data_IF_065670346341
#
_entry.id   IF_065670346341
#
_cell.length_a   1.000
_cell.length_b   1.000
_cell.length_c   1.000
_cell.angle_alpha   90.00
_cell.angle_beta   90.00
_cell.angle_gamma   90.00
#
_symmetry.space_group_name_H-M   'P 1'
#
loop_
_entity.id
_entity.type
_entity.pdbx_description
1 polymer ?
#
# COMPACT_ATOMS: atom_id res chain seq x y z
N UNK A 1 4.78 -3.47 18.48
CA UNK A 1 4.23 -2.56 18.32
C UNK A 1 3.35 -2.23 17.52
N UNK A 2 2.27 -2.15 17.87
CA UNK A 2 0.36 -2.71 16.86
C UNK A 2 0.79 -1.94 15.26
N UNK A 3 0.26 -2.82 14.38
CA UNK A 3 0.36 -2.27 13.03
C UNK A 3 -0.62 -0.89 13.05
N UNK A 4 -0.68 0.01 12.90
CA UNK A 4 -1.68 1.42 12.32
C UNK A 4 -2.50 1.05 11.54
N UNK A 5 -2.73 0.43 10.46
CA UNK A 5 -3.23 0.47 9.74
C UNK A 5 -3.89 -1.52 9.45
N UNK A 6 -5.02 -1.68 8.88
CA UNK A 6 -5.36 -2.72 8.65
C UNK A 6 -6.52 -2.73 7.41
N UNK A 7 -6.76 -3.49 6.74
CA UNK A 7 -7.43 -3.77 5.31
C UNK A 7 -8.90 -3.60 5.53
N UNK A 8 -9.62 -2.89 4.86
CA UNK A 8 -10.63 -2.11 5.06
C UNK A 8 -10.47 -0.71 5.76
N UNK A 9 -9.63 -0.35 6.69
CA UNK A 9 -9.30 0.82 6.82
C UNK A 9 -9.91 2.16 6.17
N UNK A 10 -10.17 3.06 6.25
CA UNK A 10 -10.10 4.79 5.54
C UNK A 10 -9.04 5.82 6.14
N UNK A 11 -8.72 6.39 5.33
CA UNK A 11 -7.70 7.49 5.98
C UNK A 11 -8.39 8.94 5.17
N UNK A 12 -8.72 9.82 5.16
CA UNK A 12 -8.42 11.18 4.60
C UNK A 12 -6.99 11.64 4.41
N UNK A 13 -7.08 11.82 2.82
CA UNK A 13 -5.30 11.90 2.14
C UNK A 13 -5.44 13.04 1.08
N UNK A 14 -5.09 13.63 0.32
CA UNK A 14 -4.29 14.23 -0.43
C UNK A 14 -4.25 13.00 -1.67
N UNK A 15 -4.71 12.90 -2.66
CA UNK A 15 -4.31 12.19 -3.81
C UNK A 15 -3.50 13.07 -4.72
N UNK A 16 -2.40 12.78 -5.37
CA UNK A 16 -1.45 13.39 -6.23
C UNK A 16 -1.96 13.27 -7.38
N UNK A 17 -2.81 11.49 -7.64
CA UNK A 17 -2.93 11.74 -9.12
C UNK A 17 -4.29 12.65 -9.20
N UNK A 18 -5.38 12.91 -8.24
CA UNK A 18 -6.50 13.57 -8.68
C UNK A 18 -6.10 15.05 -8.15
N UNK A 19 -5.22 15.50 -7.15
CA UNK A 19 -5.22 17.04 -6.90
C UNK A 19 -5.88 17.17 -5.52
N UNK A 20 -6.49 16.23 -5.02
CA UNK A 20 -7.95 16.53 -4.57
C UNK A 20 -7.34 15.90 -2.98
N UNK A 21 -8.55 16.52 -1.79
CA UNK A 21 -8.45 15.51 -0.72
C UNK A 21 -9.29 14.52 -1.06
N UNK A 22 -9.11 13.32 -0.83
CA UNK A 22 -9.62 11.98 -1.34
C UNK A 22 -9.90 10.92 -0.05
N UNK A 23 -10.77 10.21 0.39
CA UNK A 23 -10.60 8.35 1.16
C UNK A 23 -9.54 8.09 0.69
N UNK A 24 -8.36 7.90 0.87
CA UNK A 24 -7.60 6.52 0.92
C UNK A 24 -8.03 5.52 1.45
N UNK A 25 -8.29 3.83 0.69
CA UNK A 25 -9.06 2.75 1.07
C UNK A 25 -7.62 2.01 1.26
N UNK A 26 -7.57 1.22 2.43
CA UNK A 26 -6.09 0.41 3.07
C UNK A 26 -6.85 -1.34 2.06
N UNK A 27 -6.56 -1.49 1.56
CA UNK A 27 -6.37 -3.17 0.63
C UNK A 27 -5.15 -4.08 0.95
N UNK A 28 -5.27 -4.88 0.84
CA UNK A 28 -4.04 -5.74 0.85
C UNK A 28 -4.10 -5.90 -0.30
N UNK A 29 -3.47 -5.69 -1.42
CA UNK A 29 -2.22 -6.07 -2.75
C UNK A 29 -1.57 -7.29 -3.05
N UNK A 30 -1.56 -7.98 -4.16
CA UNK A 30 -0.49 -8.79 -4.41
C UNK A 30 0.48 -7.67 -5.30
N UNK A 31 1.77 -7.28 -4.73
CA UNK A 31 2.63 -6.47 -5.87
C UNK A 31 3.73 -7.43 -6.26
N UNK A 32 3.67 -7.42 -7.39
CA UNK A 32 5.18 -7.86 -8.67
C UNK A 32 5.89 -7.16 -8.62
N UNK A 33 7.21 -6.85 -7.85
CA UNK A 33 8.38 -5.94 -8.65
C UNK A 33 9.00 -6.50 -9.85
N UNK A 34 8.97 -5.79 -10.86
CA UNK A 34 8.98 -5.71 -12.32
C UNK A 34 10.66 -6.75 -12.46
N UNK A 35 11.35 -6.15 -11.18
CA UNK A 35 12.98 -6.62 -11.43
C UNK A 35 13.20 -8.31 -10.77
N UNK A 36 11.61 -8.99 -10.55
CA UNK A 36 12.23 -9.79 -9.39
C UNK A 36 11.34 -10.96 -9.80
N UNK A 37 11.01 -12.11 -10.58
CA UNK A 37 9.74 -12.96 -10.46
C UNK A 37 9.05 -13.00 -8.70
N UNK A 38 9.24 -12.30 -7.68
CA UNK A 38 8.90 -12.59 -6.70
C UNK A 38 7.45 -11.60 -6.07
N UNK A 39 6.34 -11.88 -6.19
CA UNK A 39 4.84 -11.55 -6.13
C UNK A 39 5.01 -11.38 -4.32
N UNK A 40 4.65 -10.38 -3.87
CA UNK A 40 4.74 -10.21 -2.55
C UNK A 40 2.89 -10.03 -2.55
N UNK A 41 2.20 -11.06 -1.35
CA UNK A 41 0.71 -10.87 -1.35
C UNK A 41 1.01 -10.48 0.20
N UNK A 42 -0.04 -10.24 0.19
CA UNK A 42 -0.87 -9.27 1.24
C UNK A 42 -0.57 -8.20 1.81
N UNK A 43 -0.31 -7.42 0.83
CA UNK A 43 0.77 -5.97 1.25
C UNK A 43 -0.37 -4.93 1.64
N UNK A 44 -0.35 -4.23 2.89
CA UNK A 44 -1.23 -3.35 2.68
C UNK A 44 -0.68 -2.16 2.18
N UNK A 45 -1.96 -1.58 0.66
CA UNK A 45 -1.46 -0.26 0.12
C UNK A 45 -3.00 0.52 0.22
N UNK A 46 -2.53 1.72 0.51
CA UNK A 46 -3.90 2.70 0.53
C UNK A 46 -4.10 3.66 -1.15
N UNK A 47 -5.09 2.62 -1.29
CA UNK A 47 -5.49 3.22 -2.90
C UNK A 47 -6.30 4.16 -2.67
N UNK A 48 -6.68 4.99 -3.63
CA UNK A 48 -7.49 6.27 -3.51
C UNK A 48 -8.99 5.85 -4.37
N UNK A 49 -9.70 6.50 -3.62
CA UNK A 49 -11.38 5.93 -3.77
C UNK A 49 -11.81 6.11 -4.99
N UNK A 50 -11.44 7.41 -5.13
CA UNK A 50 -11.41 7.80 -6.59
C UNK A 50 -11.33 7.38 -7.59
N UNK A 51 -9.61 7.22 -7.94
CA UNK A 51 -8.83 7.06 -9.17
C UNK A 51 -8.43 5.02 -9.07
N UNK A 52 -8.98 4.58 -7.91
CA UNK A 52 -8.14 3.45 -7.81
C UNK A 52 -6.02 3.29 -7.30
N UNK A 53 -5.81 4.49 -7.63
CA UNK A 53 -4.52 4.89 -7.65
C UNK A 53 -3.88 4.65 -6.34
N UNK A 54 -2.61 3.57 -6.15
CA UNK A 54 -2.00 3.97 -5.06
C UNK A 54 -1.18 5.31 -4.54
N UNK A 55 -1.67 5.43 -3.71
CA UNK A 55 -1.54 7.28 -2.89
C UNK A 55 -0.83 6.92 -1.52
N UNK A 56 -0.67 5.82 -0.94
CA UNK A 56 -0.17 5.65 0.42
C UNK A 56 0.59 4.56 0.58
N UNK A 57 1.77 4.15 1.33
CA UNK A 57 1.66 2.84 1.43
C UNK A 57 2.52 2.74 2.53
N UNK A 58 1.55 2.22 3.63
CA UNK A 58 2.04 2.28 5.32
C UNK A 58 3.53 1.83 5.70
N UNK A 59 4.40 2.01 6.29
CA UNK A 59 5.39 1.73 6.63
C UNK A 59 5.99 0.22 7.56
N UNK A 60 4.65 -0.44 7.63
CA UNK A 60 4.64 -2.24 8.06
C UNK A 60 4.71 -1.95 6.38
N UNK A 61 4.24 -2.28 5.66
CA UNK A 61 4.07 -2.74 3.92
C UNK A 61 5.72 -2.36 3.57
N UNK A 62 6.26 -1.16 3.85
CA UNK A 62 7.66 -1.16 3.39
C UNK A 62 8.42 -1.89 4.06
N UNK A 63 8.24 -2.12 5.29
CA UNK A 63 9.03 -3.16 5.92
C UNK A 63 8.94 -4.37 5.60
N UNK A 64 7.80 -4.71 5.31
CA UNK A 64 7.54 -6.16 4.80
C UNK A 64 8.35 -6.50 3.83
N UNK A 65 8.30 -5.39 2.79
CA UNK A 65 8.78 -5.34 1.12
C UNK A 65 10.27 -5.47 1.06
N UNK A 66 10.99 -4.61 2.25
CA UNK A 66 12.19 -4.49 2.53
C UNK A 66 12.95 -6.05 3.03
N UNK A 67 11.84 -6.51 3.98
CA UNK A 67 12.84 -7.67 4.36
C UNK A 67 12.18 -8.85 3.77
N UNK A 68 11.23 -8.93 2.90
CA UNK A 68 11.06 -10.17 1.51
C UNK A 68 12.10 -9.76 0.48
N UNK A 69 12.95 -8.50 0.27
CA UNK A 69 13.28 -8.41 -0.53
C UNK A 69 14.36 -8.74 -0.36
N UNK A 70 15.02 -8.42 1.12
CA UNK A 70 16.37 -8.69 1.74
C UNK A 70 17.06 -9.87 1.85
N UNK A 71 15.94 -11.29 1.66
CA UNK A 71 16.01 -12.43 1.58
C UNK A 71 16.22 -12.66 0.03
N UNK A 72 17.90 -12.07 0.12
CA UNK A 72 18.61 -12.71 -1.22
C UNK A 72 19.90 -13.59 -0.69
#
# INVERSE_FOLDING_TARGET
MKAPWHEGDVAATTCTVCGKQVRARYENRDIQLNRSRVTYSNILVGVCSECNSMISLPRQSIAQLRELGSWK
#
